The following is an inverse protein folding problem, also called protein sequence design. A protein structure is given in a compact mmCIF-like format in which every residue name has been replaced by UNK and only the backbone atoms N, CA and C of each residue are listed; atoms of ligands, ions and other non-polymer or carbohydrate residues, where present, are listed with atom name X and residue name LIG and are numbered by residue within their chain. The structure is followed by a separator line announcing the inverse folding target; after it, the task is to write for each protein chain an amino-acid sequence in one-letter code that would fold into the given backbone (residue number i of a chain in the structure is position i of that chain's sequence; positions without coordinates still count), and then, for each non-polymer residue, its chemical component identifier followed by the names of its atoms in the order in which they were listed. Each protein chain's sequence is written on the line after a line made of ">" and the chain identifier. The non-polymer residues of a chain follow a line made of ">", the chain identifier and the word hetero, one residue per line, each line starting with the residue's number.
data_IF_769004286359
#
_entry.id   IF_769004286359
#
_cell.length_a   1.000
_cell.length_b   1.000
_cell.length_c   1.000
_cell.angle_alpha   90.00
_cell.angle_beta   90.00
_cell.angle_gamma   90.00
#
_symmetry.space_group_name_H-M   'P 1'
#
loop_
_entity.id
_entity.type
_entity.pdbx_description
1 polymer ?
#
# COMPACT_ATOMS: atom_id res chain seq x y z
N UNK A 1 -39.25 -68.81 77.88
CA UNK A 1 -38.95 -68.72 79.16
C UNK A 1 -39.15 -67.22 79.71
N UNK A 2 -40.14 -66.60 80.85
CA UNK A 2 -39.80 -65.61 81.98
C UNK A 2 -39.19 -64.43 81.09
N UNK A 3 -39.74 -63.53 81.26
CA UNK A 3 -40.44 -62.64 82.27
C UNK A 3 -38.94 -61.49 82.34
N UNK A 4 -39.56 -60.22 82.71
CA UNK A 4 -40.93 -59.42 83.29
C UNK A 4 -40.65 -57.90 83.02
N UNK A 5 -41.28 -57.21 82.81
CA UNK A 5 -41.56 -55.63 82.60
C UNK A 5 -41.03 -54.89 83.74
N UNK A 6 -40.55 -53.85 83.27
CA UNK A 6 -39.71 -52.40 84.54
C UNK A 6 -40.56 -51.27 84.20
N UNK A 7 -41.77 -50.77 84.57
CA UNK A 7 -42.10 -50.02 84.86
C UNK A 7 -41.22 -48.24 84.96
N UNK A 8 -41.19 -47.32 84.13
CA UNK A 8 -40.69 -46.01 84.19
C UNK A 8 -41.34 -44.68 84.16
N UNK A 9 -41.80 -44.18 85.15
CA UNK A 9 -42.51 -43.26 85.22
C UNK A 9 -42.08 -42.13 84.04
N UNK A 10 -43.18 -41.81 83.69
CA UNK A 10 -43.02 -39.97 82.50
C UNK A 10 -42.85 -38.87 83.63
N UNK A 11 -42.03 -38.25 83.61
CA UNK A 11 -42.35 -36.61 84.38
C UNK A 11 -42.61 -35.82 83.34
N UNK A 12 -43.90 -35.49 83.12
CA UNK A 12 -43.95 -33.88 81.85
C UNK A 12 -43.42 -32.79 82.85
N UNK A 13 -42.29 -32.39 81.73
CA UNK A 13 -42.23 -31.14 82.67
C UNK A 13 -42.81 -29.44 81.14
N UNK A 14 -43.14 -28.92 81.66
CA UNK A 14 -44.20 -27.79 80.87
C UNK A 14 -42.87 -26.91 80.69
N UNK A 15 -42.46 -27.12 79.82
CA UNK A 15 -41.95 -25.79 79.17
C UNK A 15 -42.56 -24.72 78.25
N UNK A 16 -42.24 -23.25 78.62
CA UNK A 16 -43.12 -22.45 78.49
C UNK A 16 -42.33 -21.63 76.95
N UNK A 17 -42.66 -22.23 75.25
CA UNK A 17 -42.61 -21.28 74.18
C UNK A 17 -42.70 -19.95 74.41
N UNK A 18 -41.50 -19.57 74.60
CA UNK A 18 -41.41 -17.86 73.91
C UNK A 18 -41.09 -18.14 73.08
N UNK A 19 -42.33 -17.32 71.99
CA UNK A 19 -42.24 -16.94 71.03
C UNK A 19 -40.97 -16.03 70.35
N UNK A 20 -39.84 -15.98 70.20
CA UNK A 20 -38.72 -15.08 69.67
C UNK A 20 -38.92 -15.04 68.28
N UNK A 21 -39.42 -13.73 67.98
CA UNK A 21 -40.18 -12.59 67.05
C UNK A 21 -38.79 -12.66 65.68
N UNK A 22 -38.34 -13.50 64.99
CA UNK A 22 -37.48 -13.59 64.03
C UNK A 22 -37.37 -12.42 63.36
N UNK A 23 -36.36 -11.07 63.76
CA UNK A 23 -36.69 -10.21 62.76
C UNK A 23 -35.82 -10.70 61.63
N UNK A 24 -36.68 -10.44 60.34
CA UNK A 24 -36.26 -10.92 58.67
C UNK A 24 -34.75 -10.18 59.04
N UNK A 25 -33.59 -11.01 58.29
CA UNK A 25 -32.55 -10.05 57.70
C UNK A 25 -32.39 -8.90 56.92
N UNK A 26 -31.55 -8.24 57.41
CA UNK A 26 -31.86 -6.72 56.86
C UNK A 26 -31.46 -7.24 55.12
N UNK A 27 -32.10 -6.78 54.12
CA UNK A 27 -31.91 -6.89 53.00
C UNK A 27 -30.55 -6.64 52.26
N UNK A 28 -30.19 -7.70 51.26
CA UNK A 28 -28.94 -7.73 51.01
C UNK A 28 -28.44 -6.45 50.64
N UNK A 29 -27.24 -5.58 50.72
CA UNK A 29 -26.77 -4.76 49.93
C UNK A 29 -26.53 -4.66 48.78
N UNK A 30 -27.25 -3.74 48.15
CA UNK A 30 -27.06 -3.68 46.08
C UNK A 30 -26.04 -3.98 46.06
N UNK A 31 -25.53 -4.92 45.12
CA UNK A 31 -24.12 -5.14 44.65
C UNK A 31 -23.54 -4.25 44.09
N UNK A 32 -22.32 -3.87 43.98
CA UNK A 32 -21.54 -2.47 43.67
C UNK A 32 -21.61 -3.35 42.24
N UNK A 33 -21.61 -2.46 41.15
CA UNK A 33 -21.23 -2.47 39.81
C UNK A 33 -20.65 -0.99 39.11
N UNK A 34 -19.49 -1.84 38.25
CA UNK A 34 -18.82 -0.61 37.10
C UNK A 34 -19.94 0.06 35.80
N UNK A 35 -20.01 0.70 35.79
CA UNK A 35 -20.59 1.77 34.98
C UNK A 35 -19.80 2.18 33.84
N UNK A 36 -20.18 2.32 32.31
CA UNK A 36 -20.13 3.58 31.73
C UNK A 36 -21.29 4.16 31.33
N UNK A 37 -20.69 5.78 30.33
CA UNK A 37 -21.69 6.21 30.10
C UNK A 37 -21.97 6.13 28.62
N UNK A 38 -22.93 6.06 27.69
CA UNK A 38 -23.46 5.66 26.69
C UNK A 38 -22.86 7.11 25.72
N UNK A 39 -21.51 7.77 25.22
CA UNK A 39 -21.08 8.73 24.61
C UNK A 39 -21.94 8.68 23.13
N UNK A 40 -22.18 9.94 22.31
CA UNK A 40 -22.24 10.32 21.28
C UNK A 40 -21.62 10.85 20.37
N UNK A 41 -20.59 10.91 18.95
CA UNK A 41 -19.66 10.80 18.37
C UNK A 41 -19.64 10.80 17.40
N UNK A 42 -19.33 11.62 16.16
CA UNK A 42 -19.38 11.66 15.07
C UNK A 42 -18.09 10.42 14.95
N UNK A 43 -19.00 9.63 14.47
CA UNK A 43 -17.72 8.07 13.72
C UNK A 43 -17.40 7.66 12.33
N UNK A 44 -16.20 8.12 11.95
CA UNK A 44 -15.73 7.86 10.61
C UNK A 44 -15.75 6.22 10.16
N UNK A 45 -16.56 5.69 9.57
CA UNK A 45 -16.66 5.07 9.05
C UNK A 45 -15.46 4.19 7.67
N UNK A 46 -15.08 3.33 8.40
CA UNK A 46 -13.28 3.06 7.08
C UNK A 46 -13.30 1.68 6.59
N UNK A 47 -12.82 1.70 5.51
CA UNK A 47 -12.46 0.51 4.98
C UNK A 47 -11.12 0.34 5.33
N UNK A 48 -10.59 -0.91 5.45
CA UNK A 48 -8.97 -1.59 4.94
C UNK A 48 -9.29 -2.33 4.40
N UNK A 49 -8.15 -1.97 3.41
CA UNK A 49 -7.47 -2.74 2.31
C UNK A 49 -6.10 -3.55 2.42
N UNK A 50 -6.06 -4.77 2.16
CA UNK A 50 -4.51 -5.10 2.59
C UNK A 50 -4.04 -5.03 1.05
N UNK A 51 -2.73 -4.80 0.71
CA UNK A 51 -2.19 -4.62 -0.10
C UNK A 51 -0.17 -4.29 0.26
N UNK A 52 0.22 -4.25 -0.99
CA UNK A 52 1.94 -4.16 -0.83
C UNK A 52 2.26 -3.01 -1.27
N UNK A 53 3.23 -2.74 -0.92
CA UNK A 53 4.35 -0.87 -2.02
C UNK A 53 4.59 -1.72 -3.46
N UNK A 54 4.68 -0.70 -4.23
CA UNK A 54 5.21 -1.13 -5.49
C UNK A 54 6.38 0.50 -5.72
N UNK A 55 7.05 0.59 -6.49
CA UNK A 55 7.39 1.45 -7.53
C UNK A 55 6.44 1.97 -8.16
N UNK A 56 6.94 3.58 -8.19
CA UNK A 56 6.13 4.03 -9.46
C UNK A 56 6.42 4.03 -10.78
N UNK A 57 7.91 4.02 -11.15
CA UNK A 57 7.66 3.00 -11.91
C UNK A 57 9.62 1.93 -11.77
N UNK A 58 9.42 1.08 -12.05
CA UNK A 58 10.34 -0.08 -11.82
C UNK A 58 10.90 -0.13 -13.27
N UNK A 59 12.31 -0.29 -13.42
CA UNK A 59 13.06 -0.25 -14.72
C UNK A 59 14.26 -1.16 -14.26
N UNK A 60 14.51 -2.45 -15.35
CA UNK A 60 15.67 -3.70 -15.31
C UNK A 60 16.37 -3.07 -15.71
N UNK A 61 17.85 -3.05 -15.18
CA UNK A 61 18.72 -2.65 -16.14
C UNK A 61 19.66 -3.89 -16.64
N UNK A 62 19.56 -3.80 -17.70
CA UNK A 62 19.74 -4.84 -18.40
C UNK A 62 21.19 -4.90 -19.83
N UNK A 63 22.11 -5.81 -19.76
CA UNK A 63 23.33 -5.29 -20.63
C UNK A 63 22.78 -5.34 -22.20
N UNK A 64 22.89 -4.00 -22.75
CA UNK A 64 22.73 -4.50 -24.56
C UNK A 64 23.84 -4.94 -25.40
N UNK A 65 24.57 -5.19 -24.60
CA UNK A 65 26.25 -5.85 -25.75
C UNK A 65 26.35 -7.22 -24.88
N UNK A 66 27.00 -8.08 -25.58
CA UNK A 66 28.00 -9.23 -24.44
C UNK A 66 29.08 -8.51 -24.53
N UNK A 67 30.03 -9.09 -23.06
CA UNK A 67 31.21 -9.08 -22.56
C UNK A 67 31.72 -9.16 -21.18
N UNK A 68 32.44 -8.23 -20.66
CA UNK A 68 33.04 -8.13 -19.30
C UNK A 68 32.25 -7.39 -18.42
N UNK A 69 32.04 -7.04 -17.21
CA UNK A 69 31.75 -6.33 -16.56
C UNK A 69 32.88 -5.44 -15.70
N UNK A 70 33.39 -4.41 -16.15
CA UNK A 70 35.03 -3.74 -15.48
C UNK A 70 34.70 -2.73 -14.28
N UNK A 71 33.72 -2.44 -14.79
CA UNK A 71 33.17 -1.48 -13.09
C UNK A 71 31.53 -1.70 -12.74
N UNK A 72 31.33 -1.31 -11.63
CA UNK A 72 30.58 -0.90 -10.86
C UNK A 72 30.72 0.40 -10.20
N UNK A 73 29.84 1.53 -10.36
CA UNK A 73 30.11 2.74 -9.74
C UNK A 73 28.87 3.22 -9.27
N UNK A 74 28.64 2.58 -8.48
CA UNK A 74 27.09 2.62 -7.25
C UNK A 74 27.25 2.13 -6.07
N UNK A 75 26.96 2.39 -4.92
CA UNK A 75 26.22 1.20 -3.90
C UNK A 75 25.35 1.04 -4.37
N UNK A 76 25.46 -0.69 -3.93
CA UNK A 76 23.62 -1.40 -3.26
C UNK A 76 22.73 -0.52 -2.93
N UNK A 77 21.61 -0.61 -2.88
CA UNK A 77 20.73 -0.06 -2.01
C UNK A 77 20.56 1.26 -1.77
N UNK A 78 21.53 2.26 -2.49
CA UNK A 78 21.03 3.72 -2.95
C UNK A 78 20.69 4.05 -3.78
N UNK A 79 20.47 5.52 -3.45
CA UNK A 79 19.22 6.46 -3.86
C UNK A 79 20.68 6.62 -5.83
N UNK A 80 19.91 6.96 -7.07
CA UNK A 80 20.99 7.04 -7.86
C UNK A 80 19.88 8.18 -8.80
N UNK A 81 20.62 8.56 -9.62
CA UNK A 81 19.91 10.10 -10.96
C UNK A 81 20.08 8.81 -12.40
N UNK A 82 19.11 9.81 -12.90
CA UNK A 82 18.67 9.34 -13.75
C UNK A 82 20.06 10.15 -15.27
N UNK A 83 20.13 9.48 -15.98
CA UNK A 83 22.06 9.62 -16.64
C UNK A 83 23.21 9.24 -15.77
N UNK A 84 23.09 9.08 -14.11
CA UNK A 84 24.09 8.16 -13.42
C UNK A 84 24.77 6.67 -14.02
N UNK A 85 26.31 7.18 -14.17
CA UNK A 85 27.04 5.74 -14.58
C UNK A 85 26.42 4.71 -13.67
N UNK A 86 26.13 3.26 -13.55
CA UNK A 86 25.80 2.57 -13.11
C UNK A 86 26.71 1.19 -13.34
N UNK A 87 27.37 0.87 -14.72
CA UNK A 87 27.91 -0.21 -15.15
C UNK A 87 28.45 0.27 -16.43
N UNK A 88 30.09 -0.31 -16.65
CA UNK A 88 31.14 -0.39 -17.56
C UNK A 88 31.03 -1.77 -18.06
N UNK A 89 30.82 -2.24 -19.38
CA UNK A 89 31.60 -3.46 -19.86
C UNK A 89 32.59 -3.14 -20.37
N UNK A 90 33.94 -3.68 -20.92
CA UNK A 90 35.15 -3.94 -21.30
C UNK A 90 34.82 -2.99 -22.94
N UNK A 91 35.38 -2.12 -23.29
CA UNK A 91 35.18 -0.89 -23.96
C UNK A 91 35.87 -1.60 -25.09
N UNK A 92 37.47 -1.99 -24.76
CA UNK A 92 38.24 -2.40 -25.86
C UNK A 92 37.82 -3.16 -26.73
N UNK A 93 37.22 -4.29 -27.18
CA UNK A 93 36.58 -4.68 -28.54
C UNK A 93 35.90 -4.01 -29.12
N UNK A 94 34.88 -3.14 -28.52
CA UNK A 94 34.31 -2.37 -29.45
C UNK A 94 34.77 -1.02 -29.87
N UNK A 95 35.96 -0.20 -29.08
CA UNK A 95 36.84 0.59 -29.67
C UNK A 95 37.34 0.33 -31.06
N UNK A 96 37.93 -1.02 -30.82
CA UNK A 96 38.42 -1.58 -31.98
C UNK A 96 37.57 -1.66 -33.25
N UNK A 97 36.68 -2.30 -33.37
CA UNK A 97 35.79 -2.09 -34.01
C UNK A 97 35.46 -1.39 -34.86
N UNK A 98 34.99 0.01 -34.27
CA UNK A 98 34.64 1.37 -34.42
C UNK A 98 36.13 1.83 -35.61
N UNK A 99 37.01 1.71 -34.82
CA UNK A 99 38.65 2.00 -35.50
C UNK A 99 38.39 1.34 -37.13
N UNK A 100 38.04 -0.02 -36.89
CA UNK A 100 37.85 -0.74 -38.10
C UNK A 100 37.18 -0.19 -38.93
N UNK A 101 35.65 -0.10 -38.46
CA UNK A 101 34.45 0.68 -39.37
C UNK A 101 35.23 1.96 -40.03
N UNK A 102 35.70 2.69 -39.37
CA UNK A 102 35.99 3.82 -39.72
C UNK A 102 37.40 4.26 -40.09
N UNK A 103 38.34 3.09 -40.66
CA UNK A 103 39.45 2.98 -41.77
C UNK A 103 38.46 2.62 -43.04
N UNK A 104 37.51 1.79 -42.69
CA UNK A 104 36.47 1.22 -43.93
C UNK A 104 36.31 2.29 -44.83
N UNK A 105 35.55 2.93 -43.97
CA UNK A 105 34.76 4.59 -44.46
C UNK A 105 35.62 5.17 -45.20
N UNK A 106 36.85 5.49 -44.48
CA UNK A 106 37.79 6.30 -44.87
C UNK A 106 38.36 5.83 -46.18
N UNK A 107 38.56 4.60 -46.61
CA UNK A 107 38.86 4.25 -48.00
C UNK A 107 38.04 3.82 -48.63
N UNK A 108 36.44 3.83 -48.27
CA UNK A 108 35.49 4.03 -49.37
C UNK A 108 35.51 5.51 -49.73
N UNK A 109 35.46 6.79 -48.79
CA UNK A 109 35.32 7.74 -48.95
C UNK A 109 36.65 8.46 -50.05
N UNK A 110 38.00 7.74 -49.87
CA UNK A 110 38.52 8.12 -51.03
C UNK A 110 38.49 7.45 -52.41
N UNK A 111 37.64 6.50 -52.29
CA UNK A 111 37.39 5.80 -53.48
C UNK A 111 36.34 6.89 -54.61
N UNK A 112 35.21 7.52 -53.50
CA UNK A 112 34.91 8.53 -53.69
C UNK A 112 35.03 9.75 -54.59
N UNK A 113 36.45 10.25 -53.89
CA UNK A 113 36.89 11.52 -55.03
C UNK A 113 37.70 10.65 -55.69
N UNK A 114 38.27 9.77 -55.81
CA UNK A 114 38.80 9.43 -57.39
C UNK A 114 37.56 9.32 -58.15
N UNK A 115 36.48 8.60 -58.00
CA UNK A 115 35.27 8.49 -59.21
C UNK A 115 34.99 9.86 -59.78
N UNK A 116 35.14 10.43 -58.32
CA UNK A 116 34.05 12.29 -58.73
C UNK A 116 35.22 12.78 -59.60
N UNK A 117 36.54 12.74 -59.47
CA UNK A 117 37.51 13.19 -60.56
C UNK A 117 37.73 12.78 -62.29
N UNK A 118 37.30 11.20 -62.03
CA UNK A 118 37.25 10.41 -63.19
C UNK A 118 36.36 11.09 -64.03
N UNK A 119 34.80 11.17 -63.57
CA UNK A 119 33.58 11.84 -64.09
C UNK A 119 34.20 13.50 -64.37
N UNK A 120 34.47 14.09 -63.72
CA UNK A 120 34.75 15.49 -64.02
C UNK A 120 36.01 15.70 -65.16
N UNK A 121 36.62 14.98 -64.94
CA UNK A 121 37.73 14.86 -66.47
C UNK A 121 36.77 14.71 -67.64
N UNK A 122 36.32 12.95 -67.38
CA UNK A 122 35.60 12.82 -68.60
C UNK A 122 34.46 13.34 -69.30
N UNK A 123 33.62 14.23 -68.79
CA UNK A 123 32.51 14.81 -68.77
C UNK A 123 32.83 16.29 -70.29
N UNK A 124 33.62 16.61 -69.49
CA UNK A 124 34.50 17.82 -70.65
C UNK A 124 34.66 16.99 -71.82
N UNK A 125 35.39 16.15 -72.12
CA UNK A 125 35.94 15.78 -72.85
C UNK A 125 35.48 14.83 -74.27
N UNK A 126 34.12 14.07 -73.50
CA UNK A 126 33.17 13.53 -74.23
C UNK A 126 32.66 14.70 -75.26
N UNK A 127 32.45 16.00 -74.66
CA UNK A 127 31.86 17.16 -75.14
C UNK A 127 32.73 17.51 -76.06
N UNK A 128 34.22 17.30 -76.12
CA UNK A 128 34.66 17.64 -77.52
C UNK A 128 34.79 16.45 -78.28
N UNK A 129 34.07 15.18 -78.23
CA UNK A 129 34.19 14.14 -79.00
C UNK A 129 35.82 13.23 -78.80
N UNK A 130 36.28 13.76 -77.67
CA UNK A 130 37.70 13.17 -77.56
C UNK A 130 37.79 11.69 -76.90
N UNK A 131 36.19 11.62 -76.39
CA UNK A 131 36.24 10.05 -75.63
C UNK A 131 34.75 9.62 -75.81
N UNK A 132 34.12 8.31 -75.47
CA UNK A 132 33.05 7.75 -75.75
C UNK A 132 32.03 8.14 -74.89
N UNK A 133 30.79 7.98 -75.06
CA UNK A 133 29.79 8.48 -74.11
C UNK A 133 29.99 7.09 -73.25
N UNK A 134 30.53 5.77 -73.88
CA UNK A 134 30.13 4.70 -72.91
C UNK A 134 31.43 4.94 -71.77
N UNK A 135 32.47 5.38 -72.05
CA UNK A 135 33.52 5.89 -70.63
C UNK A 135 33.26 6.78 -69.50
N UNK A 136 31.79 7.81 -70.43
CA UNK A 136 31.12 8.41 -69.36
C UNK A 136 30.27 7.75 -68.28
N UNK A 137 29.35 7.16 -69.30
CA UNK A 137 28.23 6.17 -68.70
C UNK A 137 29.07 5.19 -67.44
N UNK A 138 30.29 4.67 -67.90
CA UNK A 138 31.19 3.91 -67.14
C UNK A 138 31.35 4.52 -65.69
N UNK A 139 31.78 5.77 -65.78
CA UNK A 139 32.38 6.29 -64.73
C UNK A 139 31.03 7.05 -63.97
N UNK A 140 30.18 7.83 -64.43
CA UNK A 140 29.04 7.67 -63.61
C UNK A 140 28.73 6.59 -62.69
N UNK A 141 28.72 5.82 -63.45
CA UNK A 141 27.86 4.26 -62.77
C UNK A 141 29.01 4.02 -61.96
N UNK A 142 30.26 3.54 -61.90
CA UNK A 142 31.38 3.64 -61.06
C UNK A 142 31.29 4.31 -59.88
N UNK A 143 30.77 5.87 -59.71
CA UNK A 143 30.87 6.72 -58.73
C UNK A 143 29.18 6.75 -57.73
N UNK A 144 28.37 6.03 -58.85
CA UNK A 144 27.20 6.26 -58.10
C UNK A 144 27.34 4.49 -57.30
N UNK A 145 28.05 3.69 -57.97
CA UNK A 145 28.60 2.55 -57.00
C UNK A 145 29.32 3.13 -55.70
N UNK A 146 30.91 3.64 -55.82
CA UNK A 146 31.22 4.18 -54.64
C UNK A 146 30.57 4.94 -53.49
N UNK A 147 29.34 6.01 -54.14
CA UNK A 147 28.74 6.67 -53.06
C UNK A 147 27.75 5.52 -52.23
N UNK A 148 27.37 4.50 -53.06
CA UNK A 148 26.53 3.70 -52.52
C UNK A 148 27.46 3.05 -51.18
N UNK A 149 28.70 3.06 -51.97
CA UNK A 149 29.48 1.82 -50.52
C UNK A 149 29.75 3.06 -49.47
N UNK A 150 29.94 4.17 -49.54
CA UNK A 150 30.06 5.20 -48.45
C UNK A 150 29.26 4.98 -47.53
N UNK A 151 27.95 5.17 -48.20
CA UNK A 151 26.74 5.12 -47.28
C UNK A 151 25.97 3.60 -46.37
N UNK A 152 26.85 2.33 -47.23
CA UNK A 152 27.45 1.26 -46.53
C UNK A 152 28.08 1.19 -45.27
N UNK A 153 29.06 1.75 -45.46
CA UNK A 153 30.08 1.43 -44.19
C UNK A 153 29.84 2.93 -43.23
N UNK A 154 29.21 4.08 -43.43
CA UNK A 154 28.32 5.09 -42.72
C UNK A 154 27.74 4.33 -41.50
N UNK A 155 26.53 3.62 -42.33
CA UNK A 155 25.88 2.32 -41.48
C UNK A 155 26.70 1.88 -40.19
N UNK A 156 27.58 1.06 -41.13
CA UNK A 156 28.71 0.28 -39.93
C UNK A 156 28.95 0.84 -38.66
N UNK A 157 29.60 2.29 -39.36
CA UNK A 157 30.21 2.92 -38.17
C UNK A 157 29.23 3.52 -37.32
N UNK A 158 28.20 3.97 -37.52
CA UNK A 158 26.93 4.42 -36.79
C UNK A 158 26.58 2.98 -36.29
N UNK A 159 26.38 2.05 -36.54
CA UNK A 159 25.85 0.57 -35.67
C UNK A 159 27.51 0.55 -34.76
N UNK A 160 28.79 0.54 -34.79
CA UNK A 160 29.89 0.32 -34.36
C UNK A 160 30.13 1.21 -33.10
N UNK A 161 29.76 2.80 -33.15
CA UNK A 161 29.56 3.56 -32.46
C UNK A 161 28.43 3.64 -30.86
N UNK A 162 27.20 2.65 -31.47
CA UNK A 162 25.95 2.50 -30.95
C UNK A 162 26.17 1.53 -30.04
N UNK A 163 27.15 0.09 -30.49
CA UNK A 163 28.21 -1.26 -29.36
C UNK A 163 28.55 -0.47 -28.57
N UNK A 164 29.43 0.23 -29.12
CA UNK A 164 30.36 1.02 -28.03
C UNK A 164 29.95 1.90 -26.58
N UNK A 165 29.07 3.38 -27.48
CA UNK A 165 27.81 3.18 -26.22
C UNK A 165 27.21 2.40 -25.10
N UNK A 166 26.72 1.58 -25.90
CA UNK A 166 26.20 0.14 -25.16
C UNK A 166 26.73 -0.53 -24.13
N UNK A 167 28.33 -0.35 -24.18
CA UNK A 167 29.42 -0.88 -23.05
C UNK A 167 29.10 0.25 -21.50
N UNK A 168 28.79 1.53 -21.53
CA UNK A 168 28.43 2.50 -20.59
C UNK A 168 26.97 2.54 -19.93
N UNK A 169 26.49 1.65 -19.18
CA UNK A 169 25.22 1.44 -18.77
C UNK A 169 25.04 2.47 -17.29
N UNK A 170 23.67 3.42 -17.85
CA UNK A 170 24.02 4.44 -17.09
C UNK A 170 22.02 4.16 -16.36
N UNK A 171 21.91 5.34 -15.45
CA UNK A 171 20.10 5.03 -14.94
C UNK A 171 19.32 5.60 -15.95
N UNK A 172 18.24 4.91 -16.12
CA UNK A 172 16.85 5.96 -17.21
C UNK A 172 16.19 6.92 -16.53
N UNK A 173 16.06 6.38 -15.02
CA UNK A 173 15.68 7.31 -14.06
C UNK A 173 15.98 7.46 -12.46
N UNK A 174 15.26 8.44 -12.08
CA UNK A 174 16.02 9.03 -10.69
C UNK A 174 15.09 7.73 -9.75
N UNK A 175 16.07 7.33 -8.70
CA UNK A 175 15.62 5.65 -7.97
C UNK A 175 16.37 5.10 -7.25
N UNK A 176 15.65 4.21 -6.40
CA UNK A 176 17.12 3.51 -5.77
C UNK A 176 16.97 2.45 -6.20
N UNK A 177 18.31 2.49 -6.44
CA UNK A 177 18.75 0.87 -6.72
C UNK A 177 18.76 -0.44 -5.63
N UNK A 178 18.56 -1.52 -6.63
CA UNK A 178 18.72 -2.52 -6.00
C UNK A 178 20.41 -3.43 -5.78
N UNK A 179 20.47 -4.87 -5.55
CA UNK A 179 21.52 -5.74 -5.32
C UNK A 179 21.65 -5.78 -7.01
N UNK A 180 22.93 -6.19 -6.95
CA UNK A 180 23.64 -6.39 -8.00
C UNK A 180 23.75 -8.12 -8.28
N UNK A 181 22.90 -8.18 -9.98
CA UNK A 181 23.04 -9.46 -9.86
C UNK A 181 24.22 -10.42 -10.64
N UNK A 182 25.17 -9.50 -11.01
CA UNK A 182 26.58 -9.82 -11.95
C UNK A 182 27.43 -8.70 -11.05
N UNK A 183 28.57 -9.40 -10.54
CA UNK A 183 29.49 -8.66 -10.14
C UNK A 183 30.94 -8.26 -11.36
N UNK A 184 31.59 -7.45 -11.31
CA UNK A 184 32.33 -7.46 -11.86
C UNK A 184 33.43 -8.75 -12.06
N UNK A 185 34.11 -8.36 -13.06
CA UNK A 185 34.86 -9.82 -14.23
C UNK A 185 33.70 -11.18 -14.71
N UNK A 186 32.03 -10.24 -14.53
CA UNK A 186 31.37 -11.70 -14.90
C UNK A 186 31.28 -11.66 -16.35
N UNK A 187 30.75 -12.31 -17.29
CA UNK A 187 30.20 -12.27 -18.51
C UNK A 187 28.84 -12.23 -18.52
N UNK A 188 28.33 -10.84 -19.67
CA UNK A 188 27.18 -10.54 -19.73
C UNK A 188 26.68 -10.74 -20.65
N UNK A 189 25.71 -11.22 -21.30
CA UNK A 189 24.62 -11.81 -22.60
C UNK A 189 24.18 -10.07 -22.79
N UNK A 190 23.99 -10.03 -23.82
CA UNK A 190 23.24 -8.63 -24.72
C UNK A 190 21.49 -9.46 -24.48
N UNK A 191 21.02 -8.05 -23.81
CA UNK A 191 19.32 -8.37 -23.95
C UNK A 191 19.12 -9.09 -23.24
N UNK A 192 19.86 -10.30 -22.66
CA UNK A 192 19.19 -11.39 -21.46
C UNK A 192 19.55 -10.92 -20.18
N UNK A 193 20.97 -10.38 -20.13
CA UNK A 193 21.53 -10.56 -18.68
C UNK A 193 20.62 -9.07 -17.90
N UNK A 194 19.76 -9.86 -16.96
CA UNK A 194 19.40 -8.35 -15.86
C UNK A 194 20.37 -8.58 -14.95
N UNK A 195 20.89 -7.03 -14.98
CA UNK A 195 22.09 -6.56 -14.09
C UNK A 195 21.40 -6.13 -12.27
N UNK A 196 20.26 -5.38 -12.92
CA UNK A 196 19.35 -4.71 -11.13
C UNK A 196 18.76 -4.20 -11.61
N UNK A 197 17.68 -3.62 -10.85
CA UNK A 197 16.51 -2.73 -11.03
C UNK A 197 16.63 -1.63 -10.48
N UNK A 198 16.00 -1.17 -11.06
CA UNK A 198 15.89 0.91 -10.41
C UNK A 198 14.22 0.99 -10.10
N UNK A 199 14.06 1.37 -8.83
CA UNK A 199 12.55 1.55 -8.64
C UNK A 199 13.01 3.31 -8.31
N UNK A 200 12.02 3.84 -8.72
CA UNK A 200 11.26 5.10 -8.34
C UNK A 200 9.85 4.96 -7.04
N UNK A 201 10.99 5.44 -6.00
CA UNK A 201 9.80 5.58 -4.82
C UNK A 201 9.63 6.59 -4.43
N UNK A 202 9.14 7.48 -4.86
CA UNK A 202 8.63 8.69 -4.38
C UNK A 202 8.14 9.43 -5.94
N UNK A 203 6.64 9.74 -6.26
CA UNK A 203 5.63 8.52 -5.31
C UNK A 203 6.41 7.25 -5.16
N UNK A 204 5.39 6.22 -4.10
CA UNK A 204 5.46 5.22 -4.04
C UNK A 204 3.90 4.94 -4.50
N UNK A 205 3.76 3.41 -5.30
CA UNK A 205 2.39 3.26 -5.22
C UNK A 205 1.95 2.02 -4.04
N UNK A 206 0.67 1.95 -3.92
CA UNK A 206 0.32 0.70 -3.06
C UNK A 206 -0.54 -0.11 -3.88
N UNK A 207 -0.45 -1.32 -4.15
CA UNK A 207 -1.56 -2.02 -4.74
C UNK A 207 -2.23 -3.13 -3.72
N UNK A 208 -3.82 -2.94 -3.73
CA UNK A 208 -4.22 -4.01 -3.35
C UNK A 208 -5.45 -4.44 -3.77
N UNK A 209 -5.88 -5.97 -3.31
CA UNK A 209 -7.06 -5.93 -3.84
C UNK A 209 -8.18 -5.40 -3.00
N UNK A 210 -9.65 -5.00 -4.16
CA UNK A 210 -10.54 -4.34 -3.66
C UNK A 210 -12.07 -5.82 -3.97
N UNK A 211 -12.36 -6.07 -3.03
CA UNK A 211 -13.80 -6.84 -3.50
C UNK A 211 -15.15 -6.20 -4.51
N UNK A 212 -15.47 -7.24 -5.15
CA UNK A 212 -16.66 -6.30 -5.88
C UNK A 212 -17.42 -5.78 -5.23
N UNK A 213 -17.65 -6.30 -4.35
CA UNK A 213 -18.90 -6.03 -3.80
C UNK A 213 -18.50 -4.22 -2.76
N UNK A 214 -17.48 -4.49 -2.56
CA UNK A 214 -16.81 -2.92 -1.54
C UNK A 214 -16.71 -1.79 -3.01
N UNK A 215 -16.05 -2.35 -4.10
CA UNK A 215 -16.00 -1.43 -5.68
C UNK A 215 -17.21 -0.94 -5.43
N UNK A 216 -18.49 -1.77 -5.88
CA UNK A 216 -19.65 -1.10 -6.12
C UNK A 216 -20.37 -0.46 -5.39
N UNK A 217 -19.92 -0.55 -4.03
CA UNK A 217 -20.46 0.62 -2.77
C UNK A 217 -19.91 1.79 -2.90
N UNK A 218 -18.20 1.86 -2.92
CA UNK A 218 -17.78 3.04 -3.51
C UNK A 218 -17.82 3.52 -4.50
N UNK A 219 -18.01 2.93 -5.93
CA UNK A 219 -18.29 3.55 -6.98
C UNK A 219 -19.94 4.35 -7.39
N UNK A 220 -20.85 3.83 -6.51
CA UNK A 220 -21.87 4.14 -5.96
C UNK A 220 -22.12 5.63 -5.27
N UNK A 221 -21.66 5.22 -4.02
CA UNK A 221 -20.94 6.90 -3.61
C UNK A 221 -20.18 8.42 -4.28
N UNK A 222 -19.59 7.81 -5.38
CA UNK A 222 -18.89 8.66 -6.65
C UNK A 222 -17.41 8.75 -6.19
N UNK A 223 -16.91 7.87 -5.39
CA UNK A 223 -15.61 7.68 -4.98
C UNK A 223 -14.25 7.42 -6.21
N UNK A 224 -14.99 6.76 -6.69
CA UNK A 224 -14.11 6.32 -8.31
C UNK A 224 -14.18 7.09 -9.58
N UNK A 225 -15.74 8.21 -9.41
CA UNK A 225 -15.60 8.94 -10.58
C UNK A 225 -14.89 10.19 -10.55
N UNK A 226 -14.65 10.73 -10.06
CA UNK A 226 -13.99 12.11 -10.41
C UNK A 226 -12.44 12.09 -9.62
N UNK A 227 -11.43 12.23 -10.60
CA UNK A 227 -9.90 13.30 -10.01
C UNK A 227 -10.39 13.73 -9.41
N UNK A 228 -10.99 14.82 -9.20
CA UNK A 228 -11.30 16.21 -8.39
C UNK A 228 -11.61 16.17 -6.96
N UNK A 229 -12.61 14.87 -6.78
CA UNK A 229 -13.32 14.70 -5.59
C UNK A 229 -12.40 13.44 -4.62
N UNK A 230 -11.76 12.92 -5.63
CA UNK A 230 -10.44 11.93 -4.79
C UNK A 230 -9.87 13.15 -3.91
N UNK A 231 -9.63 14.14 -4.01
CA UNK A 231 -8.87 15.08 -3.14
C UNK A 231 -9.71 15.13 -1.76
N UNK A 232 -11.07 14.21 -1.24
CA UNK A 232 -11.57 14.65 -0.12
C UNK A 232 -11.26 13.57 0.33
N UNK A 233 -11.22 12.51 -0.18
CA UNK A 233 -10.72 11.19 0.67
C UNK A 233 -9.28 10.80 0.66
N UNK A 234 -8.80 11.44 2.00
CA UNK A 234 -7.50 10.99 2.24
C UNK A 234 -6.96 9.33 2.85
N UNK A 235 -6.58 8.87 1.80
CA UNK A 235 -5.89 7.49 2.22
C UNK A 235 -4.99 7.25 3.00
N UNK A 236 -5.10 6.99 4.15
CA UNK A 236 -4.16 6.18 5.25
C UNK A 236 -3.66 5.45 4.74
N UNK A 237 -2.11 4.96 5.32
CA UNK A 237 -1.27 3.81 4.51
C UNK A 237 -0.97 3.29 5.97
N UNK A 238 -1.24 2.49 6.60
CA UNK A 238 -1.00 1.26 7.68
C UNK A 238 0.37 0.48 7.74
N UNK A 239 1.07 1.01 8.14
CA UNK A 239 2.37 -0.13 8.21
C UNK A 239 2.55 -1.18 8.62
N UNK A 240 3.47 -2.50 8.55
CA UNK A 240 3.36 -3.77 9.00
C UNK A 240 3.50 -3.59 10.77
N UNK A 241 4.35 -2.53 11.17
CA UNK A 241 4.54 -1.84 12.50
C UNK A 241 3.43 -1.54 13.11
N UNK A 242 2.26 -1.04 12.76
CA UNK A 242 1.00 -0.53 13.20
C UNK A 242 1.03 1.28 12.59
N UNK A 243 2.23 1.60 12.75
CA UNK A 243 2.24 2.89 12.51
C UNK A 243 1.59 3.30 11.47
N UNK A 244 0.99 4.82 11.01
CA UNK A 244 0.66 5.18 10.43
C UNK A 244 1.51 6.36 9.61
N UNK A 245 1.82 6.27 7.77
CA UNK A 245 2.47 6.87 7.34
C UNK A 245 1.99 8.33 7.08
N UNK A 246 3.15 9.36 7.62
CA UNK A 246 2.80 10.45 8.12
C UNK A 246 2.14 11.60 6.48
N UNK A 247 1.94 10.78 5.89
CA UNK A 247 1.63 11.54 4.45
C UNK A 247 0.46 10.63 3.64
N UNK A 248 -0.66 11.36 3.26
CA UNK A 248 -1.99 10.69 2.70
C UNK A 248 -2.28 10.82 1.06
N UNK A 249 -2.42 9.49 1.03
CA UNK A 249 -2.20 8.77 -0.44
C UNK A 249 -3.63 9.39 -1.26
N UNK A 250 -3.94 9.32 -2.54
CA UNK A 250 -4.71 9.17 -3.30
C UNK A 250 -4.70 8.39 -3.94
N UNK A 251 -5.90 7.91 -4.90
CA UNK A 251 -6.63 6.92 -5.60
C UNK A 251 -5.83 6.99 -6.75
N UNK A 252 -4.97 6.56 -7.11
CA UNK A 252 -4.26 6.63 -8.42
C UNK A 252 -5.18 6.09 -9.70
N UNK A 253 -5.32 4.56 -9.54
CA UNK A 253 -5.89 4.32 -10.35
C UNK A 253 -6.79 2.92 -10.00
N UNK A 254 -8.04 2.44 -10.97
CA UNK A 254 -8.61 0.86 -10.46
C UNK A 254 -8.35 0.54 -11.66
N UNK A 255 -8.71 -1.25 -11.80
CA UNK A 255 -7.93 -2.43 -12.93
C UNK A 255 -9.27 -2.24 -13.33
N UNK A 256 -9.40 -2.43 -14.78
CA UNK A 256 -10.66 -2.27 -15.87
C UNK A 256 -11.63 -3.45 -15.31
N UNK A 257 -10.88 -4.46 -15.19
CA UNK A 257 -11.62 -5.75 -14.88
C UNK A 257 -11.53 -6.57 -13.60
N UNK A 258 -12.62 -7.07 -13.24
CA UNK A 258 -13.08 -8.22 -12.15
C UNK A 258 -11.64 -8.91 -12.14
N UNK A 259 -10.89 -9.44 -11.40
CA UNK A 259 -10.22 -11.08 -11.49
C UNK A 259 -11.33 -12.27 -11.28
N UNK A 260 -11.67 -13.09 -12.12
CA UNK A 260 -12.65 -14.19 -12.37
C UNK A 260 -12.16 -14.70 -11.30
N UNK A 261 -10.98 -15.19 -10.69
CA UNK A 261 -10.90 -15.94 -10.11
C UNK A 261 -11.34 -15.49 -8.29
N UNK A 262 -10.95 -14.50 -8.02
CA UNK A 262 -10.49 -13.86 -6.56
C UNK A 262 -11.82 -13.05 -6.44
N UNK A 263 -12.79 -12.69 -7.48
CA UNK A 263 -13.75 -11.41 -7.27
C UNK A 263 -13.15 -10.38 -6.63
N UNK A 264 -11.65 -9.96 -7.13
CA UNK A 264 -11.81 -8.38 -6.69
C UNK A 264 -10.54 -7.79 -8.07
N UNK A 265 -11.02 -6.74 -7.46
CA UNK A 265 -10.24 -5.42 -8.83
C UNK A 265 -9.11 -5.12 -7.95
N UNK A 266 -7.70 -4.84 -8.47
CA UNK A 266 -7.27 -4.43 -8.43
C UNK A 266 -6.85 -3.01 -8.45
N UNK A 267 -6.53 -2.40 -7.06
CA UNK A 267 -6.49 -0.63 -6.88
C UNK A 267 -5.20 -0.19 -6.63
N UNK A 268 -4.95 0.72 -6.91
CA UNK A 268 -3.42 1.55 -7.02
C UNK A 268 -3.74 2.74 -6.47
N UNK A 269 -2.51 2.91 -5.06
CA UNK A 269 -2.73 4.41 -4.08
C UNK A 269 -1.23 5.10 -4.57
N UNK A 270 -1.71 6.19 -4.71
CA UNK A 270 -0.35 7.22 -4.99
C UNK A 270 0.04 7.33 -3.64
N UNK A 271 1.27 7.26 -2.62
CA UNK A 271 1.85 8.05 -1.19
C UNK A 271 3.16 8.96 -1.91
N UNK A 272 2.88 10.23 -1.46
CA UNK A 272 4.45 10.86 -0.67
C UNK A 272 5.15 10.19 0.09
N UNK A 273 6.47 9.92 -0.67
CA UNK A 273 7.81 9.23 0.45
C UNK A 273 8.94 10.25 -0.10
N UNK A 274 8.82 11.29 1.03
CA UNK A 274 10.00 12.20 0.39
C UNK A 274 11.13 12.05 1.62
N UNK A 275 10.78 10.95 2.53
CA UNK A 275 11.70 10.77 3.69
C UNK A 275 12.46 9.29 3.05
N UNK A 276 11.26 8.52 2.12
CA UNK A 276 11.97 7.68 1.50
C UNK A 276 12.06 6.30 3.02
N UNK A 277 11.32 6.03 3.47
CA UNK A 277 10.75 5.19 4.34
C UNK A 277 10.50 4.16 3.55
N UNK A 278 9.34 4.07 2.68
CA UNK A 278 8.47 3.19 2.41
C UNK A 278 9.61 2.62 1.20
N UNK A 279 9.14 1.45 0.93
CA UNK A 279 10.28 0.42 -0.32
C UNK A 279 9.11 -0.70 -0.58
N UNK A 280 9.88 -0.89 -2.43
CA UNK A 280 8.78 -1.93 -2.89
C UNK A 280 8.55 -3.12 -2.18
N UNK A 281 7.35 -3.63 -2.69
CA UNK A 281 7.17 -5.28 -2.12
C UNK A 281 6.62 -5.18 0.09
N UNK A 282 6.94 -4.07 0.68
CA UNK A 282 6.45 -3.94 1.92
C UNK A 282 5.03 -3.89 1.90
N UNK A 283 4.23 -4.61 2.99
CA UNK A 283 2.74 -5.21 3.11
C UNK A 283 2.28 -4.06 4.09
N UNK A 284 1.39 -4.04 3.84
CA UNK A 284 0.82 -2.81 4.28
C UNK A 284 -1.19 -2.70 4.26
N UNK A 285 -1.90 -1.65 5.29
CA UNK A 285 -3.35 -1.61 5.03
C UNK A 285 -3.55 0.07 4.46
N UNK A 286 -4.21 0.30 3.46
CA UNK A 286 -4.55 1.50 3.25
C UNK A 286 -6.13 1.45 3.97
N UNK A 287 -6.46 2.39 4.66
CA UNK A 287 -7.71 2.66 5.43
C UNK A 287 -8.03 4.14 4.93
N UNK A 288 -9.44 3.78 4.27
CA UNK A 288 -9.99 4.68 3.61
C UNK A 288 -11.10 4.76 4.33
N UNK A 289 -11.26 5.93 4.48
CA UNK A 289 -12.55 6.66 5.54
C UNK A 289 -14.08 6.85 4.16
N UNK A 290 -15.18 6.04 4.65
CA UNK A 290 -16.00 6.13 3.49
C UNK A 290 -16.93 6.83 3.78
N UNK A 291 -17.72 7.23 5.35
CA UNK A 291 -18.43 7.62 5.95
C UNK A 291 -18.43 8.23 6.71
N UNK A 292 -19.10 9.38 7.39
CA UNK A 292 -19.00 9.63 8.79
C UNK A 292 -20.33 9.88 8.99
N UNK A 293 -20.54 8.90 10.06
CA UNK A 293 -22.12 8.19 10.82
C UNK A 293 -21.81 9.58 11.71
N UNK A 294 -22.73 11.10 11.83
CA UNK A 294 -22.75 12.02 12.79
C UNK A 294 -23.84 11.57 13.59
N UNK A 295 -23.66 12.23 15.13
CA UNK A 295 -24.11 11.36 16.22
C UNK A 295 -24.25 9.69 16.59
N UNK A 296 -23.32 8.89 16.17
CA UNK A 296 -23.25 7.73 16.66
C UNK A 296 -23.35 7.36 18.05
N UNK A 297 -24.86 6.94 18.33
CA UNK A 297 -24.17 6.32 19.84
C UNK A 297 -23.40 4.80 20.07
N UNK A 298 -22.22 5.37 20.78
CA UNK A 298 -21.49 4.19 21.28
C UNK A 298 -21.26 3.33 22.97
N UNK A 299 -21.05 2.15 22.50
CA UNK A 299 -21.50 1.64 23.59
C UNK A 299 -19.77 0.61 24.12
N UNK A 300 -19.56 0.57 25.33
CA UNK A 300 -18.30 -0.23 25.67
C UNK A 300 -18.59 -1.73 25.21
N UNK A 301 -17.28 -2.45 24.46
CA UNK A 301 -17.99 -4.02 23.95
C UNK A 301 -18.05 -4.92 25.33
N UNK A 302 -17.60 -4.83 26.42
CA UNK A 302 -18.00 -5.23 27.36
C UNK A 302 -19.38 -5.24 28.07
N UNK A 303 -20.03 -3.63 27.53
CA UNK A 303 -21.08 -3.84 28.09
C UNK A 303 -22.49 -4.78 27.21
N UNK A 304 -21.98 -4.89 26.11
CA UNK A 304 -22.81 -5.73 25.45
C UNK A 304 -22.78 -7.08 25.41
N UNK A 305 -24.05 -7.80 26.22
CA UNK A 305 -24.32 -9.19 25.70
C UNK A 305 -24.37 -9.86 24.52
N UNK A 306 -23.89 -11.08 23.86
CA UNK A 306 -24.51 -11.50 23.08
C UNK A 306 -24.43 -13.01 23.27
N UNK A 307 -26.47 -12.74 23.19
CA UNK A 307 -26.89 -14.54 23.35
C UNK A 307 -27.93 -14.99 22.61
N UNK A 308 -27.31 -16.06 21.76
CA UNK A 308 -27.97 -16.86 21.08
C UNK A 308 -28.32 -15.88 19.32
N UNK A 309 -27.09 -15.15 19.33
CA UNK A 309 -27.44 -14.04 18.00
C UNK A 309 -27.91 -12.26 18.38
N UNK A 310 -28.52 -12.71 19.86
CA UNK A 310 -29.26 -11.22 20.10
C UNK A 310 -28.32 -10.25 21.18
N UNK A 311 -28.48 -9.20 21.08
CA UNK A 311 -27.81 -8.06 21.97
C UNK A 311 -28.20 -7.36 22.81
N UNK A 312 -27.75 -7.75 23.65
CA UNK A 312 -28.58 -6.65 24.79
C UNK A 312 -27.97 -5.80 25.84
N UNK A 313 -28.05 -4.96 26.58
CA UNK A 313 -27.39 -4.55 27.46
C UNK A 313 -28.18 -3.83 28.72
N UNK A 314 -27.12 -4.05 29.95
CA UNK A 314 -27.75 -3.69 31.41
C UNK A 314 -27.59 -2.26 31.31
N UNK A 315 -28.88 -1.47 31.55
CA UNK A 315 -29.05 -0.05 31.76
C UNK A 315 -29.35 0.14 32.78
N UNK A 316 -28.85 0.98 33.48
CA UNK A 316 -29.03 1.80 34.98
C UNK A 316 -29.65 2.81 35.18
N UNK A 317 -31.15 3.05 35.41
CA UNK A 317 -32.06 3.97 35.80
C UNK A 317 -31.46 4.84 36.47
N UNK A 318 -32.45 5.86 36.43
CA UNK A 318 -32.13 7.13 37.63
C UNK A 318 -32.19 6.67 38.86
N UNK A 319 -33.23 5.43 39.14
CA UNK A 319 -33.82 5.36 40.32
C UNK A 319 -32.78 3.47 40.86
N UNK A 320 -31.83 3.61 40.40
CA UNK A 320 -30.76 2.63 40.55
C UNK A 320 -30.88 1.49 39.94
N UNK A 321 -32.47 0.97 39.19
CA UNK A 321 -32.90 -0.12 38.91
C UNK A 321 -31.97 -0.63 37.79
N UNK A 322 -31.57 -1.75 37.80
CA UNK A 322 -31.46 -2.17 36.19
C UNK A 322 -32.76 -2.48 35.24
N UNK A 323 -31.96 -2.30 33.94
CA UNK A 323 -33.22 -2.66 33.37
C UNK A 323 -32.01 -3.43 31.85
N UNK A 324 -32.54 -4.99 31.67
CA UNK A 324 -31.95 -5.08 30.63
C UNK A 324 -33.10 -4.57 28.95
N UNK A 325 -32.18 -4.09 28.39
CA UNK A 325 -33.00 -3.40 26.98
C UNK A 325 -32.29 -4.63 25.93
N UNK A 326 -32.99 -4.91 24.71
CA UNK A 326 -32.12 -5.21 23.69
C UNK A 326 -31.61 -3.94 22.46
N UNK A 327 -30.49 -4.32 22.19
CA UNK A 327 -29.99 -2.98 20.91
C UNK A 327 -29.89 -3.99 20.19
N UNK A 328 -29.36 -2.89 18.82
CA UNK A 328 -29.25 -3.31 17.82
C UNK A 328 -28.09 -2.92 17.26
N UNK A 329 -26.78 -3.51 17.30
CA UNK A 329 -25.73 -3.38 17.09
C UNK A 329 -25.23 -3.17 15.69
N UNK A 330 -24.39 -2.31 15.47
CA UNK A 330 -23.94 -1.98 14.26
C UNK A 330 -22.60 -2.24 13.98
N UNK A 331 -21.40 -1.72 13.38
CA UNK A 331 -20.01 -1.62 13.16
C UNK A 331 -19.44 -1.58 15.02
N UNK A 332 -17.84 -2.28 14.65
CA UNK A 332 -17.13 -2.05 15.89
C UNK A 332 -16.49 -0.86 15.56
N UNK A 333 -15.86 -0.06 16.44
CA UNK A 333 -14.91 1.13 16.55
C UNK A 333 -13.80 0.92 17.27
N UNK A 334 -13.07 0.21 17.66
CA UNK A 334 -12.13 -0.01 18.40
C UNK A 334 -12.60 -0.23 19.23
N UNK A 335 -12.27 -0.29 20.93
CA UNK A 335 -13.28 -0.95 21.81
C UNK A 335 -14.72 -0.31 22.15
N UNK A 336 -15.32 0.14 20.75
CA UNK A 336 -16.85 0.71 21.20
C UNK A 336 -17.54 -0.35 20.24
N UNK A 337 -18.73 -0.91 20.29
CA UNK A 337 -20.13 -0.99 19.40
C UNK A 337 -20.82 0.55 19.08
N UNK A 338 -20.83 0.74 17.59
CA UNK A 338 -21.70 1.50 17.74
C UNK A 338 -23.73 0.71 17.92
N UNK A 339 -24.28 1.89 18.39
CA UNK A 339 -25.53 0.96 18.68
C UNK A 339 -26.44 1.76 17.61
N UNK A 340 -27.13 1.07 16.76
CA UNK A 340 -27.82 1.40 16.12
C UNK A 340 -29.91 1.91 16.46
N UNK A 341 -29.80 1.33 17.54
CA UNK A 341 -30.98 1.13 18.21
C UNK A 341 -31.21 0.78 19.33
N UNK A 342 -31.83 1.38 20.90
CA UNK A 342 -31.89 0.38 22.25
C UNK A 342 -31.32 1.00 23.09
N UNK A 343 -30.23 2.12 22.98
CA UNK A 343 -29.20 3.12 24.21
C UNK A 343 -29.65 4.21 23.79
N UNK A 344 -29.54 5.02 24.24
CA UNK A 344 -29.63 6.75 24.35
C UNK A 344 -28.55 7.30 24.82
N UNK A 345 -27.59 8.36 24.45
CA UNK A 345 -26.66 9.11 24.97
C UNK A 345 -26.95 9.77 26.19
N UNK A 346 -26.39 9.31 27.26
CA UNK A 346 -26.47 9.97 28.72
C UNK A 346 -26.68 9.16 29.42
N UNK A 347 -27.47 7.53 29.26
CA UNK A 347 -27.29 6.53 29.89
C UNK A 347 -26.24 5.95 30.66
N UNK A 348 -26.16 5.15 31.61
CA UNK A 348 -24.87 4.31 32.01
C UNK A 348 -25.48 2.78 31.99
N UNK A 349 -24.54 2.36 31.32
CA UNK A 349 -24.46 0.78 31.30
C UNK A 349 -23.37 0.18 31.91
N UNK A 350 -23.69 -1.21 32.36
CA UNK A 350 -22.79 -2.24 33.15
C UNK A 350 -21.86 -2.65 32.33
N UNK A 351 -20.62 -2.55 32.79
CA UNK A 351 -18.94 -2.65 31.56
C UNK A 351 -19.14 -4.09 32.84
N UNK A 352 -19.04 -4.08 34.01
CA UNK A 352 -18.17 -4.94 34.83
C UNK A 352 -19.83 -5.46 36.47
N UNK A 353 -19.38 -6.59 36.79
CA UNK A 353 -20.44 -6.64 37.60
C UNK A 353 -21.86 -7.50 37.12
N UNK A 354 -21.97 -7.56 35.98
CA UNK A 354 -22.85 -8.09 35.00
C UNK A 354 -23.91 -9.30 35.50
N UNK A 355 -23.20 -10.14 36.27
CA UNK A 355 -23.33 -12.02 36.74
C UNK A 355 -23.89 -11.43 37.86
N UNK A 356 -23.50 -10.72 38.61
CA UNK A 356 -24.17 -10.16 40.08
C UNK A 356 -25.44 -9.52 39.92
N UNK A 357 -26.29 -8.82 39.04
CA UNK A 357 -27.09 -8.18 38.67
C UNK A 357 -28.29 -9.13 37.95
N UNK A 358 -29.60 -8.90 38.30
CA UNK A 358 -30.55 -9.41 37.38
C UNK A 358 -31.82 -7.82 37.16
N UNK A 359 -32.86 -8.36 36.18
CA UNK A 359 -33.63 -6.99 35.76
C UNK A 359 -34.45 -6.86 37.03
N UNK A 360 -34.48 -5.63 37.33
CA UNK A 360 -35.19 -4.97 38.25
C UNK A 360 -34.61 -4.55 39.62
N UNK A 361 -33.60 -5.42 39.85
CA UNK A 361 -32.81 -5.42 41.20
C UNK A 361 -31.82 -3.64 41.26
N UNK A 362 -31.88 -3.34 42.46
CA UNK A 362 -31.30 -1.80 42.49
C UNK A 362 -29.61 -2.37 42.99
N UNK A 363 -28.55 -1.32 42.21
CA UNK A 363 -27.22 -1.68 41.85
C UNK A 363 -26.59 -0.42 42.55
N UNK A 364 -25.53 -0.39 43.18
CA UNK A 364 -24.81 1.15 43.08
C UNK A 364 -23.61 0.71 42.41
N UNK A 365 -23.88 2.08 41.02
CA UNK A 365 -23.31 2.06 39.93
C UNK A 365 -22.02 3.26 40.58
N UNK A 366 -20.93 2.52 40.38
CA UNK A 366 -19.39 3.56 40.20
C UNK A 366 -19.25 3.36 38.85
N UNK A 367 -18.71 5.10 38.68
CA UNK A 367 -18.99 5.29 37.43
C UNK A 367 -16.80 4.83 37.15
N UNK A 368 -17.09 4.17 35.83
CA UNK A 368 -15.56 3.71 35.16
C UNK A 368 -15.13 5.04 34.68
N UNK A 369 -13.63 5.48 34.93
CA UNK A 369 -13.36 6.45 34.62
C UNK A 369 -13.03 6.27 32.85
N UNK A 370 -14.30 6.98 31.97
CA UNK A 370 -14.18 6.33 30.40
C UNK A 370 -12.50 6.77 29.74
N UNK A 371 -12.29 5.60 29.37
CA UNK A 371 -11.19 5.57 28.49
C UNK A 371 -11.37 5.69 26.97
N UNK A 372 -13.08 5.95 26.92
CA UNK A 372 -13.55 6.66 25.46
C UNK A 372 -13.26 7.81 24.88
N UNK A 373 -12.17 8.52 25.37
CA UNK A 373 -11.05 9.34 25.42
C UNK A 373 -10.05 9.15 24.46
N UNK A 374 -9.36 8.19 25.17
CA UNK A 374 -7.48 7.54 24.18
C UNK A 374 -8.67 7.02 23.15
N UNK A 375 -9.02 6.04 22.75
CA UNK A 375 -9.57 5.30 21.89
C UNK A 375 -10.13 6.08 20.16
N UNK A 376 -10.50 7.37 20.34
CA UNK A 376 -10.69 8.29 19.38
C UNK A 376 -9.83 9.53 19.28
N UNK A 377 -8.70 9.87 20.47
CA UNK A 377 -7.81 10.21 20.11
C UNK A 377 -6.76 9.76 19.01
N UNK A 378 -6.42 8.36 18.83
CA UNK A 378 -5.84 7.84 18.08
C UNK A 378 -6.45 8.01 16.07
N UNK A 379 -7.84 8.51 15.85
CA UNK A 379 -8.48 8.26 15.31
C UNK A 379 -8.77 9.34 14.52
N UNK A 380 -8.38 10.58 15.33
CA UNK A 380 -8.54 12.50 15.31
C UNK A 380 -7.96 12.28 14.26
N UNK A 381 -8.00 13.49 12.35
CA UNK A 381 -7.08 14.13 11.74
C UNK A 381 -6.53 15.54 12.83
N UNK A 382 -5.11 15.08 13.01
CA UNK A 382 -4.21 16.08 13.55
C UNK A 382 -4.35 16.95 12.76
N UNK A 383 -5.39 18.75 11.98
CA UNK A 383 -5.23 19.18 11.17
C UNK A 383 -5.01 20.46 12.58
N UNK A 384 -3.25 20.43 12.02
CA UNK A 384 -2.45 21.14 12.65
C UNK A 384 -1.50 22.14 11.69
N UNK A 385 -2.64 23.02 10.91
CA UNK A 385 -2.48 24.48 9.91
C UNK A 385 -3.25 24.85 10.07
N UNK A 386 -3.57 26.00 11.50
CA UNK A 386 -4.45 27.27 11.31
C UNK A 386 -4.37 28.10 12.49
N UNK A 387 -2.86 28.62 12.08
CA UNK A 387 -2.74 29.94 12.47
C UNK A 387 -0.91 30.35 12.31
N UNK A 388 -0.54 31.23 11.67
CA UNK A 388 -1.17 32.60 11.62
C UNK A 388 -0.42 33.59 10.63
N UNK A 389 -1.18 34.23 9.76
CA UNK A 389 -1.07 35.45 8.91
C UNK A 389 -0.37 36.27 10.12
N UNK A 390 0.72 37.04 9.61
CA UNK A 390 0.86 38.72 9.70
C UNK A 390 2.01 38.82 8.95
#
# INVERSE_FOLDING_TARGET
>A
MRTSPTLIYFLILAAPIACSKTEAPPPPAPPEVQVAEVTQNDVPIAIELVGATLGSEDVEIRARVEGYLVSMNFTEGSFVKKGQLLYRIDPQPFEAALAEASANLSTARARVDKTNNDVARLTPLAKQQAVSQQEVDNAVSAQEAAQAQVAAYDAKVAKAKLDLAYTTITSPIDGLIGTTQKKVGSLVAGGETLLNTVSQINPILFRCAIAEAEYLRLARRGAVRDKSENKKFGVELLLADGSVHPHKGRLDSVDRAVDATTGTLSGQFSFPNPERILRPNQYGRARIVTDVKQAAVLVPQRAVQEIQGLYSVMVVKPDETVEQRMVKVGERVGNLWLIDSGAKPGEKVIVEGIQKVRPGVKVNAKLEKSEAGAALSHNAPTDSNLKTGK
#
